data_IF_671974900718
#
_entry.id   IF_671974900718
#
_cell.length_a   1.000
_cell.length_b   1.000
_cell.length_c   1.000
_cell.angle_alpha   90.00
_cell.angle_beta   90.00
_cell.angle_gamma   90.00
#
_symmetry.space_group_name_H-M   'P 1'
#
loop_
_entity.id
_entity.type
_entity.pdbx_description
1 polymer ?
#
# COMPACT_ATOMS: atom_id res chain seq x y z
N UNK A 1 -1.16 47.51 -33.07
CA UNK A 1 -0.72 46.60 -31.05
C UNK A 1 -1.67 46.11 -30.25
N UNK A 2 -2.73 46.75 -30.53
CA UNK A 2 -3.72 45.84 -29.70
C UNK A 2 -3.57 43.85 -30.07
N UNK A 3 -3.56 43.72 -31.44
CA UNK A 3 -3.43 42.32 -31.49
C UNK A 3 -2.21 41.45 -31.38
N UNK A 4 -1.15 42.54 -30.94
CA UNK A 4 0.65 41.92 -30.68
C UNK A 4 -0.11 41.23 -28.95
N UNK A 5 -0.26 42.56 -28.35
CA UNK A 5 -0.78 42.36 -27.42
C UNK A 5 -1.61 40.99 -26.61
N UNK A 6 -2.48 40.91 -27.47
CA UNK A 6 -3.26 39.34 -27.60
C UNK A 6 -2.76 38.08 -27.79
N UNK A 7 -1.53 38.17 -28.61
CA UNK A 7 -0.81 36.93 -29.31
C UNK A 7 0.48 36.97 -28.32
N UNK A 8 0.75 37.96 -27.49
CA UNK A 8 1.70 37.67 -26.70
C UNK A 8 0.96 37.28 -25.56
N UNK A 9 0.27 36.90 -25.00
CA UNK A 9 -0.84 37.46 -23.28
C UNK A 9 -0.56 35.52 -24.00
N UNK A 10 -1.00 34.84 -25.11
CA UNK A 10 -1.47 33.44 -25.58
C UNK A 10 -0.44 32.93 -25.78
N UNK A 11 0.71 33.51 -25.92
CA UNK A 11 2.23 32.45 -26.05
C UNK A 11 2.40 32.30 -24.75
N UNK A 12 1.88 33.40 -23.41
CA UNK A 12 2.46 33.24 -22.24
C UNK A 12 1.71 32.42 -21.64
N UNK A 13 0.32 31.81 -21.84
CA UNK A 13 -0.46 30.72 -21.30
C UNK A 13 -0.30 29.34 -21.84
N UNK A 14 0.56 28.94 -22.79
CA UNK A 14 1.65 27.65 -23.23
C UNK A 14 2.11 27.49 -22.69
N UNK A 15 2.97 28.17 -22.04
CA UNK A 15 4.68 27.76 -21.27
C UNK A 15 4.26 27.39 -19.88
N UNK A 16 3.53 27.45 -18.76
CA UNK A 16 2.84 27.22 -17.88
C UNK A 16 2.66 26.06 -17.71
N UNK A 17 1.81 25.04 -18.71
CA UNK A 17 1.33 23.83 -18.50
C UNK A 17 2.50 22.31 -19.28
N UNK A 18 3.98 22.64 -18.83
CA UNK A 18 5.07 21.90 -18.79
C UNK A 18 5.20 21.81 -17.39
N UNK A 19 5.17 20.79 -16.68
CA UNK A 19 6.22 20.09 -15.51
C UNK A 19 5.69 20.20 -14.20
N UNK A 20 5.06 19.56 -13.59
CA UNK A 20 4.87 18.51 -12.34
C UNK A 20 5.79 17.28 -12.99
N UNK A 21 6.93 17.59 -12.49
CA UNK A 21 7.59 16.60 -12.43
C UNK A 21 7.80 16.11 -10.38
N UNK A 22 5.91 15.98 -10.30
CA UNK A 22 5.49 15.25 -9.32
C UNK A 22 6.50 13.98 -8.62
N UNK A 23 7.46 13.95 -8.51
CA UNK A 23 8.22 13.29 -7.57
C UNK A 23 7.45 12.70 -6.63
N UNK A 24 6.60 11.77 -6.52
CA UNK A 24 6.20 11.18 -5.22
C UNK A 24 6.54 10.49 -4.01
N UNK A 25 6.23 11.49 -3.51
CA UNK A 25 7.27 10.68 -1.78
C UNK A 25 6.53 9.68 -1.38
N UNK A 26 7.38 8.57 -1.12
CA UNK A 26 6.91 7.61 -0.58
C UNK A 26 7.44 7.39 1.23
N UNK A 27 6.03 7.77 1.90
CA UNK A 27 6.61 7.70 3.36
C UNK A 27 6.47 6.22 4.13
N UNK A 28 8.05 5.67 4.59
CA UNK A 28 7.69 5.30 5.38
C UNK A 28 7.51 5.21 6.72
N UNK A 29 6.12 3.41 6.70
CA UNK A 29 5.37 3.21 7.67
C UNK A 29 5.38 1.85 8.14
N UNK A 30 6.25 1.75 8.76
CA UNK A 30 5.98 -0.40 8.65
C UNK A 30 5.16 -0.39 9.42
N UNK A 31 4.31 -1.43 9.24
CA UNK A 31 3.63 -2.32 10.27
C UNK A 31 4.34 -3.06 11.40
N UNK A 32 3.78 -3.61 12.03
CA UNK A 32 5.00 -4.71 13.09
C UNK A 32 5.09 -5.77 12.31
N UNK A 33 6.34 -6.36 12.53
CA UNK A 33 6.20 -7.25 11.38
C UNK A 33 7.58 -8.13 12.33
N UNK A 34 6.86 -8.92 13.46
CA UNK A 34 7.78 -9.27 14.30
C UNK A 34 7.85 -11.19 13.41
N UNK A 35 8.49 -11.65 14.89
CA UNK A 35 8.31 -13.74 14.87
C UNK A 35 7.09 -14.30 14.22
N UNK A 36 6.47 -13.46 15.03
CA UNK A 36 4.76 -13.82 15.30
C UNK A 36 4.19 -13.72 13.69
N UNK A 37 4.46 -12.74 13.26
CA UNK A 37 3.79 -12.23 12.01
C UNK A 37 4.65 -12.77 10.82
N UNK A 38 5.61 -13.22 10.73
CA UNK A 38 6.73 -13.87 9.95
C UNK A 38 5.82 -15.53 10.39
N UNK A 39 6.37 -15.89 11.70
CA UNK A 39 5.58 -17.59 11.30
C UNK A 39 4.33 -17.63 10.82
N UNK A 40 3.70 -17.06 11.21
CA UNK A 40 1.78 -16.55 10.70
C UNK A 40 1.79 -16.96 8.83
N UNK A 41 2.66 -16.07 8.73
CA UNK A 41 2.91 -15.92 7.14
C UNK A 41 3.37 -17.20 6.26
N UNK A 42 4.30 -17.25 6.94
CA UNK A 42 5.00 -18.94 7.00
C UNK A 42 3.87 -20.01 6.63
N UNK A 43 3.31 -20.19 7.68
CA UNK A 43 1.94 -21.22 7.69
C UNK A 43 0.89 -20.86 7.21
N UNK A 44 0.36 -19.41 6.67
CA UNK A 44 -0.63 -19.12 5.94
C UNK A 44 -0.02 -19.59 4.33
N UNK A 45 0.85 -19.46 3.60
CA UNK A 45 2.01 -19.80 2.35
C UNK A 45 1.97 -21.37 2.24
N UNK A 46 2.20 -22.37 3.29
CA UNK A 46 2.09 -23.36 3.64
C UNK A 46 0.88 -23.71 3.33
N UNK A 47 -0.01 -23.84 3.78
CA UNK A 47 -1.76 -24.01 4.30
C UNK A 47 -2.45 -23.85 2.93
N UNK A 48 -2.11 -22.60 2.57
CA UNK A 48 -2.78 -22.22 1.54
C UNK A 48 -2.57 -22.20 0.43
N UNK A 49 -1.38 -21.97 -0.12
CA UNK A 49 -1.05 -22.77 -1.30
C UNK A 49 0.41 -23.78 -1.35
N UNK A 50 0.83 -24.71 -0.90
CA UNK A 50 1.44 -25.51 -0.56
C UNK A 50 3.08 -25.32 -0.82
N UNK A 51 3.20 -23.76 0.11
CA UNK A 51 4.52 -23.29 -0.36
C UNK A 51 5.43 -23.22 0.73
N UNK A 52 6.52 -24.49 1.08
CA UNK A 52 7.52 -24.29 1.82
C UNK A 52 8.57 -23.70 1.77
N UNK A 53 8.85 -22.62 2.39
CA UNK A 53 10.07 -21.78 2.69
C UNK A 53 10.50 -21.55 3.91
N UNK A 54 11.48 -20.86 3.91
CA UNK A 54 12.41 -20.76 5.40
C UNK A 54 12.13 -19.40 5.60
N UNK A 55 11.90 -18.36 4.71
CA UNK A 55 11.50 -16.78 4.87
C UNK A 55 10.36 -16.27 4.24
N UNK A 56 8.88 -16.02 4.78
CA UNK A 56 7.56 -15.47 4.01
C UNK A 56 8.05 -14.58 2.99
N UNK A 57 8.68 -14.25 1.81
CA UNK A 57 9.37 -13.46 1.06
C UNK A 57 8.26 -14.21 -0.13
N UNK A 58 8.04 -12.82 -1.24
CA UNK A 58 7.58 -13.29 -2.22
C UNK A 58 8.77 -12.79 -3.48
N UNK A 59 8.49 -12.92 -4.77
CA UNK A 59 8.93 -12.35 -6.21
C UNK A 59 7.39 -12.00 -6.57
N UNK A 60 7.36 -10.41 -6.60
CA UNK A 60 6.42 -9.49 -7.14
C UNK A 60 6.43 -9.97 -9.08
N UNK A 61 5.02 -10.12 -8.99
CA UNK A 61 4.79 -10.06 -10.44
C UNK A 61 3.69 -9.26 -10.97
N UNK A 62 2.79 -8.61 -9.63
CA UNK A 62 1.92 -7.90 -10.32
C UNK A 62 1.25 -7.41 -9.16
N UNK A 63 0.71 -5.77 -9.83
CA UNK A 63 -0.20 -5.16 -8.78
C UNK A 63 -1.98 -5.51 -8.51
N UNK A 64 -2.05 -5.45 -7.70
CA UNK A 64 -3.36 -5.52 -6.81
C UNK A 64 -3.89 -4.02 -6.53
N UNK A 65 -4.68 -3.72 -6.75
CA UNK A 65 -5.23 -2.69 -6.49
C UNK A 65 -6.62 -2.56 -5.77
N UNK A 66 -6.40 -2.22 -4.59
CA UNK A 66 -8.02 -2.39 -3.98
C UNK A 66 -8.10 -1.53 -2.93
N UNK A 67 -9.35 -1.28 -2.29
CA UNK A 67 -10.11 -0.30 -1.59
C UNK A 67 -10.43 -0.58 -0.23
N UNK A 68 -9.99 0.04 0.74
CA UNK A 68 -10.08 -0.31 2.16
C UNK A 68 -11.54 0.20 2.60
N UNK A 69 -12.06 -0.77 3.03
CA UNK A 69 -13.51 -0.53 3.46
C UNK A 69 -13.23 0.22 4.79
N UNK A 70 -12.39 0.31 5.48
CA UNK A 70 -11.90 1.39 6.93
C UNK A 70 -12.08 2.38 6.04
N UNK A 71 -12.65 3.35 6.56
CA UNK A 71 -12.34 4.99 6.23
C UNK A 71 -11.41 5.85 5.98
N UNK A 72 -10.63 5.92 7.01
CA UNK A 72 -9.64 6.38 7.17
C UNK A 72 -8.11 5.90 6.76
N UNK A 73 -7.37 6.67 6.77
CA UNK A 73 -5.58 5.96 6.67
C UNK A 73 -5.53 5.36 8.33
N UNK A 74 -5.45 6.21 9.44
CA UNK A 74 -5.54 5.98 10.99
C UNK A 74 -6.30 4.84 11.09
N UNK A 75 -7.26 4.46 10.98
CA UNK A 75 -8.00 3.53 11.29
C UNK A 75 -7.31 2.10 10.59
N UNK A 76 -7.33 2.20 9.06
CA UNK A 76 -6.45 1.39 8.40
C UNK A 76 -5.33 0.93 8.88
N UNK A 77 -4.31 1.92 9.25
CA UNK A 77 -3.11 1.36 9.15
C UNK A 77 -2.80 0.46 11.07
N UNK A 78 -3.82 0.84 11.93
CA UNK A 78 -3.98 0.78 13.21
C UNK A 78 -4.81 -0.91 13.00
N UNK A 79 -5.56 -0.82 12.45
CA UNK A 79 -6.04 -2.53 11.54
C UNK A 79 -5.03 -3.45 11.19
N UNK A 80 -4.22 -2.94 10.23
CA UNK A 80 -3.36 -3.41 9.96
C UNK A 80 -1.94 -3.88 10.90
N UNK A 81 -1.78 -3.11 12.10
CA UNK A 81 -0.72 -3.17 12.96
C UNK A 81 -0.36 -4.12 13.32
N UNK A 82 -1.44 -5.07 13.97
CA UNK A 82 -1.03 -6.29 15.03
C UNK A 82 -0.88 -7.53 13.73
N UNK A 83 0.01 -8.25 14.30
CA UNK A 83 0.49 -9.85 13.28
C UNK A 83 -0.63 -10.51 13.49
N UNK A 84 -1.74 -10.19 14.56
CA UNK A 84 -2.77 -11.27 15.10
C UNK A 84 -4.43 -10.78 14.32
N UNK A 85 -5.26 -11.53 13.80
CA UNK A 85 -6.34 -11.18 13.20
C UNK A 85 -6.93 -10.75 14.40
N UNK A 86 -7.74 -9.87 14.05
CA UNK A 86 -8.76 -9.64 15.46
C UNK A 86 -9.70 -10.55 15.92
N UNK A 87 -9.44 -10.91 16.82
CA UNK A 87 -10.51 -12.57 17.18
C UNK A 87 -12.41 -12.22 16.80
N UNK A 88 -12.54 -10.54 16.60
CA UNK A 88 -13.63 -9.90 16.29
C UNK A 88 -14.17 -11.06 14.55
N UNK A 89 -13.18 -10.75 14.13
CA UNK A 89 -13.29 -11.21 12.75
C UNK A 89 -13.32 -13.02 12.18
N UNK A 90 -14.31 -13.67 12.39
CA UNK A 90 -14.78 -14.69 12.59
C UNK A 90 -15.22 -15.05 11.23
N UNK A 91 -15.28 -14.37 10.29
CA UNK A 91 -15.08 -14.57 8.61
C UNK A 91 -14.19 -15.03 7.94
N UNK A 92 -13.45 -14.65 8.53
CA UNK A 92 -11.80 -15.08 7.91
C UNK A 92 -10.57 -15.43 9.13
N UNK A 93 -11.37 -16.11 10.59
CA UNK A 93 -10.90 -16.30 11.56
C UNK A 93 -10.02 -18.02 11.22
N UNK A 94 -10.85 -19.17 11.23
CA UNK A 94 -10.95 -20.22 10.15
C UNK A 94 -9.56 -20.46 9.01
N UNK A 95 -9.51 -19.28 8.30
CA UNK A 95 -8.68 -19.19 7.36
C UNK A 95 -6.73 -19.01 8.01
N UNK A 96 -7.11 -18.47 9.19
CA UNK A 96 -5.66 -18.04 9.60
C UNK A 96 -5.56 -16.91 10.47
N UNK A 97 -5.10 -17.50 11.46
CA UNK A 97 -4.88 -16.35 13.15
C UNK A 97 -3.72 -14.95 12.45
N UNK A 98 -2.88 -15.26 10.57
CA UNK A 98 -2.03 -13.72 10.51
C UNK A 98 -3.15 -13.19 10.23
N UNK A 99 -3.07 -11.48 10.49
CA UNK A 99 -3.44 -10.07 10.23
C UNK A 99 -3.20 -10.20 8.69
N UNK A 100 -4.72 -9.55 8.33
CA UNK A 100 -4.50 -9.01 6.71
C UNK A 100 -3.10 -7.44 6.75
N UNK A 101 -3.26 -7.08 5.52
CA UNK A 101 -2.21 -6.22 5.56
C UNK A 101 -1.86 -5.99 3.80
N UNK A 102 -1.20 -4.89 3.62
CA UNK A 102 -0.85 -4.00 2.44
C UNK A 102 0.38 -3.83 2.23
N UNK A 103 1.42 -3.70 1.24
CA UNK A 103 2.19 -2.94 0.61
C UNK A 103 2.68 -1.92 1.12
N UNK A 104 1.40 -0.76 0.62
CA UNK A 104 1.24 0.11 0.78
C UNK A 104 -0.26 0.83 1.09
N UNK A 105 -0.20 2.23 1.83
CA UNK A 105 -1.51 2.76 1.67
C UNK A 105 -1.85 4.04 1.14
N UNK A 106 -2.61 4.56 0.40
CA UNK A 106 -2.58 5.67 -0.27
C UNK A 106 -3.88 6.25 0.61
N UNK A 107 -3.31 7.95 0.57
CA UNK A 107 -4.49 8.37 0.73
C UNK A 107 -5.25 9.14 -0.37
N UNK A 108 -6.64 9.23 0.83
CA UNK A 108 -7.06 10.53 -1.09
C UNK A 108 -6.95 11.74 -1.13
N UNK A 109 -5.76 12.12 -0.53
CA UNK A 109 -4.87 13.31 -1.20
C UNK A 109 -3.84 13.07 -1.92
N UNK A 110 -3.44 11.91 -1.90
CA UNK A 110 -2.42 11.33 -3.04
C UNK A 110 -1.01 10.52 -1.84
N UNK A 111 -1.24 10.94 -0.65
CA UNK A 111 0.07 11.04 0.32
C UNK A 111 0.12 8.91 0.05
N UNK A 112 1.65 8.48 0.09
CA UNK A 112 1.69 7.08 -0.27
C UNK A 112 2.53 7.15 0.90
N UNK A 113 2.16 5.92 1.93
CA UNK A 113 2.82 5.39 2.56
C UNK A 113 2.91 3.55 2.38
N UNK A 114 4.49 2.93 2.69
CA UNK A 114 4.92 1.65 2.62
C UNK A 114 4.52 1.49 4.23
N UNK A 115 4.35 0.02 4.22
CA UNK A 115 3.83 -0.61 5.42
C UNK A 115 5.05 -1.55 5.58
N UNK A 116 5.18 -2.67 4.06
CA UNK A 116 5.86 -3.61 4.42
C UNK A 116 6.82 -3.51 3.05
N UNK A 117 7.67 -4.27 2.99
CA UNK A 117 8.92 -4.25 1.79
C UNK A 117 8.48 -4.72 0.42
N UNK A 118 8.07 -5.08 -0.56
CA UNK A 118 7.17 -5.13 -1.83
C UNK A 118 7.88 -6.83 -2.01
N UNK A 119 8.83 -7.10 -1.53
CA UNK A 119 9.45 -8.85 -1.62
C UNK A 119 8.63 -9.39 -0.07
N UNK A 120 8.25 -8.76 0.89
CA UNK A 120 7.41 -9.51 2.14
C UNK A 120 6.23 -10.11 1.48
N UNK A 121 5.71 -11.04 1.88
CA UNK A 121 4.11 -11.38 1.84
C UNK A 121 3.40 -10.52 2.41
N UNK A 122 2.47 -10.00 1.97
CA UNK A 122 1.49 -9.18 2.66
C UNK A 122 -0.15 -10.16 2.26
N UNK A 123 -0.62 -10.59 3.96
CA UNK A 123 -1.98 -11.13 3.52
C UNK A 123 -2.74 -10.23 2.85
#
# INVERSE_FOLDING_TARGET
MRSLFLSLLFVSLIVVGCGDNSSFEIHQKPIQFDSTRAQLSLDYLSNRYGMEQEEPTISPQMIVLHWTAIPTFKESYEFFYESRLNPKRKDIEDESALNVSAHYLVKRNGEIYQLLPDTLFAR
#
